data_IF_513010604633
#
_entry.id   IF_513010604633
#
_cell.length_a   1.000
_cell.length_b   1.000
_cell.length_c   1.000
_cell.angle_alpha   90.00
_cell.angle_beta   90.00
_cell.angle_gamma   90.00
#
_symmetry.space_group_name_H-M   'P 1'
#
loop_
_entity.id
_entity.type
_entity.pdbx_description
1 polymer ?
#
# COMPACT_ATOMS: atom_id res chain seq x y z
N UNK A 1 -11.38 -30.26 -13.49
CA UNK A 1 -11.27 -29.22 -14.25
C UNK A 1 -11.29 -28.14 -13.27
N UNK A 2 -10.68 -26.82 -13.40
CA UNK A 2 -10.57 -25.60 -12.89
C UNK A 2 -11.83 -24.66 -13.61
N UNK A 3 -12.99 -24.58 -12.96
CA UNK A 3 -13.92 -23.69 -13.58
C UNK A 3 -12.79 -22.00 -13.95
N UNK A 4 -13.18 -21.90 -14.81
CA UNK A 4 -12.64 -20.07 -15.44
C UNK A 4 -13.74 -19.23 -15.16
N UNK A 5 -13.10 -18.41 -14.73
CA UNK A 5 -13.57 -17.39 -13.63
C UNK A 5 -14.30 -16.30 -14.84
N UNK A 6 -15.69 -15.64 -14.48
CA UNK A 6 -16.35 -14.93 -15.19
C UNK A 6 -15.81 -14.47 -15.82
N UNK A 7 -14.38 -13.09 -15.02
CA UNK A 7 -13.80 -12.06 -15.85
C UNK A 7 -12.57 -12.80 -16.61
N UNK A 8 -12.32 -13.78 -16.52
CA UNK A 8 -11.51 -14.77 -17.63
C UNK A 8 -11.84 -14.70 -18.85
N UNK A 9 -13.44 -14.91 -19.35
CA UNK A 9 -14.44 -15.30 -20.39
C UNK A 9 -14.31 -13.97 -20.63
N UNK A 10 -14.57 -13.18 -19.84
CA UNK A 10 -15.53 -11.64 -19.81
C UNK A 10 -14.58 -10.50 -19.51
N UNK A 11 -13.33 -10.06 -20.17
CA UNK A 11 -12.02 -9.41 -19.29
C UNK A 11 -12.80 -7.91 -19.24
N UNK A 12 -13.72 -7.29 -19.91
CA UNK A 12 -14.17 -5.78 -20.22
C UNK A 12 -14.92 -5.80 -18.97
N UNK A 13 -15.56 -6.68 -17.69
CA UNK A 13 -15.85 -6.88 -16.57
C UNK A 13 -14.90 -6.57 -15.63
N UNK A 14 -13.76 -6.99 -15.97
CA UNK A 14 -12.55 -6.60 -14.85
C UNK A 14 -12.52 -5.39 -14.04
N UNK A 15 -12.57 -4.30 -14.78
CA UNK A 15 -12.69 -2.90 -14.02
C UNK A 15 -13.88 -2.70 -12.92
N UNK A 16 -14.95 -3.22 -13.22
CA UNK A 16 -16.18 -3.22 -12.14
C UNK A 16 -16.06 -4.22 -11.58
N UNK A 17 -15.33 -5.30 -11.67
CA UNK A 17 -14.81 -6.31 -10.67
C UNK A 17 -13.98 -5.48 -9.59
N UNK A 18 -12.74 -5.06 -10.04
CA UNK A 18 -12.21 -3.92 -9.50
C UNK A 18 -12.51 -3.07 -8.28
N UNK A 19 -13.61 -1.83 -8.93
CA UNK A 19 -14.62 -1.33 -8.28
C UNK A 19 -15.49 -1.82 -7.21
N UNK A 20 -16.07 -2.50 -7.76
CA UNK A 20 -16.60 -3.37 -6.57
C UNK A 20 -16.04 -4.21 -5.02
N UNK A 21 -15.05 -4.87 -5.70
CA UNK A 21 -13.87 -5.19 -4.45
C UNK A 21 -13.49 -4.41 -3.82
N UNK A 22 -12.93 -3.17 -4.08
CA UNK A 22 -12.55 -1.94 -3.81
C UNK A 22 -13.58 -0.84 -2.99
N UNK A 23 -14.99 -1.20 -3.22
CA UNK A 23 -16.03 -0.69 -2.37
C UNK A 23 -17.13 -1.52 -1.43
N UNK A 24 -16.58 -2.79 -1.28
CA UNK A 24 -16.32 -3.88 -0.49
C UNK A 24 -15.57 -3.69 0.97
N UNK A 25 -13.92 -3.53 0.23
CA UNK A 25 -12.81 -3.67 1.44
C UNK A 25 -13.34 -2.33 2.35
N UNK A 26 -13.67 -1.22 1.83
CA UNK A 26 -13.25 0.18 2.18
C UNK A 26 -14.91 0.16 2.89
N UNK A 27 -16.09 -0.59 2.46
CA UNK A 27 -17.30 -1.26 2.96
C UNK A 27 -16.85 -1.84 4.65
N UNK A 28 -16.19 -3.02 4.14
CA UNK A 28 -15.67 -3.81 5.43
C UNK A 28 -15.14 -3.48 6.31
N UNK A 29 -13.81 -2.25 5.87
CA UNK A 29 -12.97 -1.34 7.19
C UNK A 29 -14.13 -0.92 8.12
N UNK A 30 -15.22 0.51 7.67
CA UNK A 30 -16.05 1.52 7.83
C UNK A 30 -16.89 0.70 8.82
N UNK A 31 -17.57 -1.24 8.75
CA UNK A 31 -18.08 -1.78 9.65
C UNK A 31 -17.33 -2.50 10.41
N UNK A 32 -16.02 -3.06 10.17
CA UNK A 32 -14.97 -3.31 11.31
C UNK A 32 -15.02 -3.18 12.45
N UNK A 33 -15.68 -3.94 13.78
CA UNK A 33 -15.73 -3.45 15.19
C UNK A 33 -14.06 -3.49 15.81
N UNK A 34 -13.01 -3.52 14.83
CA UNK A 34 -12.20 -3.45 15.64
C UNK A 34 -11.32 -1.87 15.79
N UNK A 35 -10.93 -2.00 16.74
CA UNK A 35 -10.41 -0.60 17.65
C UNK A 35 -9.18 0.13 16.20
N UNK A 36 -8.93 0.65 15.53
CA UNK A 36 -7.70 0.65 14.55
C UNK A 36 -7.05 1.99 15.43
N UNK A 37 -5.23 1.70 15.43
CA UNK A 37 -4.61 2.81 16.04
C UNK A 37 -4.65 4.04 14.13
N UNK A 38 -4.79 5.07 15.18
CA UNK A 38 -4.96 6.47 14.46
C UNK A 38 -4.27 7.69 15.35
N UNK A 39 -3.83 7.63 16.30
CA UNK A 39 -3.32 8.75 17.35
C UNK A 39 -1.78 8.54 17.22
N UNK A 40 -2.08 9.76 16.36
CA UNK A 40 -0.38 10.41 16.28
C UNK A 40 0.38 10.85 17.72
N UNK A 41 1.98 10.69 18.07
CA UNK A 41 2.14 12.14 18.81
C UNK A 41 3.26 12.92 18.14
N UNK A 42 4.08 13.77 18.44
CA UNK A 42 4.69 14.63 18.06
C UNK A 42 5.79 14.30 17.85
N UNK A 43 6.71 13.67 18.71
CA UNK A 43 7.83 12.68 19.29
C UNK A 43 7.74 11.64 19.02
N UNK A 44 8.97 10.73 18.35
CA UNK A 44 8.56 9.10 18.78
C UNK A 44 8.91 8.73 20.51
N UNK A 45 8.64 7.81 20.76
CA UNK A 45 8.93 6.95 21.95
C UNK A 45 10.31 7.08 21.60
N UNK A 46 10.65 6.95 23.52
CA UNK A 46 12.15 7.54 23.96
C UNK A 46 12.56 5.69 23.59
N UNK A 47 12.43 5.26 23.04
CA UNK A 47 13.20 4.11 23.58
C UNK A 47 12.95 3.03 22.20
N UNK A 48 13.89 2.89 21.14
CA UNK A 48 14.14 2.50 20.04
C UNK A 48 13.74 0.99 20.19
N UNK A 49 13.11 -0.45 20.15
CA UNK A 49 12.99 -1.86 19.90
C UNK A 49 13.27 -2.29 18.66
N UNK A 50 13.27 -1.63 17.92
CA UNK A 50 13.58 -2.29 16.61
C UNK A 50 14.23 -1.56 15.34
N UNK A 51 15.15 -1.83 14.54
CA UNK A 51 14.90 -1.25 13.59
C UNK A 51 15.28 -2.13 12.00
N UNK A 52 14.56 -1.72 10.74
CA UNK A 52 14.66 -2.53 9.61
C UNK A 52 15.25 -1.40 8.51
N UNK A 53 15.72 -2.08 7.95
CA UNK A 53 16.06 -1.10 6.78
C UNK A 53 16.08 -2.00 5.59
N UNK A 54 15.95 -1.43 4.16
CA UNK A 54 15.63 -1.88 3.09
C UNK A 54 16.53 -1.30 1.66
N UNK A 55 17.31 -1.41 0.98
CA UNK A 55 17.55 -1.01 -0.43
C UNK A 55 16.33 0.38 -0.69
N UNK A 56 16.70 1.46 -0.78
CA UNK A 56 15.26 1.76 -1.31
C UNK A 56 15.31 2.06 -2.80
N UNK A 57 16.46 2.56 -3.57
CA UNK A 57 16.73 2.73 -5.37
C UNK A 57 17.72 1.74 -5.67
N UNK A 58 17.07 0.60 -6.63
CA UNK A 58 17.66 -0.15 -7.17
C UNK A 58 18.22 0.33 -8.49
N UNK A 59 19.42 0.67 -8.73
CA UNK A 59 20.11 0.73 -9.91
C UNK A 59 20.00 -0.55 -10.86
N UNK A 60 20.06 -1.29 -10.49
CA UNK A 60 20.01 -2.51 -11.29
C UNK A 60 18.35 -3.11 -11.89
N UNK A 61 17.16 -2.52 -11.78
CA UNK A 61 16.41 -3.18 -11.64
C UNK A 61 16.03 -3.50 -13.48
N UNK A 62 16.40 -3.25 -14.19
CA UNK A 62 16.19 -3.26 -15.56
C UNK A 62 15.48 -2.23 -16.30
N UNK A 63 14.54 -1.35 -15.29
CA UNK A 63 13.70 -0.47 -16.03
C UNK A 63 13.86 0.82 -15.07
N UNK A 64 13.63 1.95 -16.15
CA UNK A 64 13.82 3.32 -15.77
C UNK A 64 14.06 4.40 -14.75
N UNK A 65 15.32 4.60 -14.36
CA UNK A 65 15.42 5.27 -13.25
C UNK A 65 14.30 5.84 -12.48
N UNK A 66 13.28 6.51 -13.09
CA UNK A 66 12.59 7.57 -12.95
C UNK A 66 11.35 7.22 -11.78
N UNK A 67 11.28 5.35 -12.22
CA UNK A 67 10.38 4.30 -11.39
C UNK A 67 10.48 4.10 -10.22
N UNK A 68 11.82 4.64 -9.68
CA UNK A 68 12.57 4.26 -8.63
C UNK A 68 12.37 5.66 -7.69
N UNK A 69 12.48 6.71 -8.22
CA UNK A 69 12.73 7.72 -8.01
C UNK A 69 11.31 8.27 -7.53
N UNK A 70 10.21 7.53 -8.24
CA UNK A 70 8.53 7.59 -8.56
C UNK A 70 8.16 6.60 -7.09
N UNK A 71 8.65 5.66 -6.91
CA UNK A 71 8.69 4.82 -5.63
C UNK A 71 8.97 5.71 -4.29
N UNK A 72 10.43 6.68 -4.43
CA UNK A 72 11.00 6.89 -3.32
C UNK A 72 9.62 8.14 -2.51
N UNK A 73 9.26 9.14 -3.82
CA UNK A 73 8.32 9.63 -3.33
C UNK A 73 6.87 8.85 -2.65
N UNK A 74 5.95 8.11 -3.95
CA UNK A 74 5.49 7.36 -2.66
C UNK A 74 5.50 6.74 -1.52
N UNK A 75 7.11 6.14 -1.38
CA UNK A 75 7.15 5.84 0.19
C UNK A 75 6.76 6.86 1.09
N UNK A 76 7.96 8.14 0.67
CA UNK A 76 7.54 9.01 1.66
C UNK A 76 6.21 10.06 2.12
N UNK A 77 5.50 9.84 0.92
CA UNK A 77 4.12 10.13 0.91
C UNK A 77 3.04 9.20 2.53
N UNK A 78 3.37 7.76 1.67
CA UNK A 78 2.56 6.61 2.87
C UNK A 78 3.30 7.12 4.18
N UNK A 79 5.17 7.40 4.56
CA UNK A 79 5.28 7.35 5.66
C UNK A 79 5.00 8.24 6.52
N UNK A 80 4.50 9.85 5.68
CA UNK A 80 4.04 11.31 6.60
C UNK A 80 2.52 10.31 6.89
N UNK A 81 1.74 9.76 6.26
CA UNK A 81 0.68 9.08 6.87
C UNK A 81 0.72 8.15 8.21
N UNK A 82 2.24 7.36 8.36
CA UNK A 82 2.11 6.81 9.40
C UNK A 82 2.93 6.69 10.60
N UNK A 83 4.17 7.81 10.15
CA UNK A 83 4.91 8.38 11.49
C UNK A 83 4.19 8.52 12.73
N UNK A 84 5.15 8.15 13.99
CA UNK A 84 4.25 8.07 15.40
C UNK A 84 3.08 8.05 15.45
N UNK A 85 2.58 6.74 14.88
CA UNK A 85 0.64 6.37 15.04
C UNK A 85 1.46 5.24 16.17
N UNK A 86 0.85 6.01 16.97
CA UNK A 86 0.67 5.07 18.82
C UNK A 86 -0.23 3.82 18.57
N UNK A 87 0.19 2.80 18.63
CA UNK A 87 -0.43 1.19 18.96
C UNK A 87 -0.74 1.24 20.68
N UNK A 88 -2.06 1.17 20.96
CA UNK A 88 -2.63 0.87 22.33
C UNK A 88 -2.79 -0.49 22.58
N UNK A 89 -3.02 -0.86 23.64
CA UNK A 89 -3.17 -2.30 23.78
C UNK A 89 -4.29 -2.63 23.57
N UNK A 90 -5.21 -3.99 22.58
CA UNK A 90 -6.40 -4.47 21.74
C UNK A 90 -6.50 -3.31 20.85
N UNK A 91 -5.35 -2.39 20.08
CA UNK A 91 -5.50 -1.75 19.10
C UNK A 91 -5.26 -2.76 17.68
N UNK A 92 -5.72 -2.10 16.51
CA UNK A 92 -4.91 -2.98 15.40
C UNK A 92 -4.49 -1.69 14.11
N UNK A 93 -3.41 -2.09 14.23
CA UNK A 93 -2.34 -1.24 13.41
C UNK A 93 -3.15 -1.87 11.54
N UNK A 94 -3.22 -0.53 11.19
CA UNK A 94 -3.80 -0.81 9.80
C UNK A 94 -3.27 -0.37 8.46
N UNK A 95 -2.33 -0.62 7.36
CA UNK A 95 -1.90 -0.03 6.97
C UNK A 95 -2.85 0.84 5.59
N UNK A 96 -3.34 0.09 5.37
CA UNK A 96 -4.58 0.49 3.92
C UNK A 96 -5.47 1.75 4.83
N UNK A 97 -5.72 1.56 6.19
CA UNK A 97 -6.70 2.34 6.73
C UNK A 97 -5.56 3.92 6.57
N UNK A 98 -4.89 4.14 6.81
CA UNK A 98 -3.55 5.33 7.26
C UNK A 98 -3.12 5.72 5.90
N UNK A 99 -3.02 4.79 5.02
CA UNK A 99 -2.48 5.24 3.46
C UNK A 99 -3.72 4.72 2.48
N UNK A 100 -4.74 5.66 2.37
CA UNK A 100 -5.80 5.66 2.15
C UNK A 100 -5.55 6.41 0.32
N UNK A 101 -6.30 5.96 -0.35
CA UNK A 101 -6.16 6.56 -1.92
C UNK A 101 -4.53 6.41 -2.99
N UNK A 102 -3.98 5.23 -2.55
CA UNK A 102 -2.85 5.20 -2.82
C UNK A 102 -2.37 5.27 -4.27
N UNK A 103 -3.72 4.53 -4.95
CA UNK A 103 -4.09 4.47 -6.42
C UNK A 103 -4.53 5.70 -6.99
N UNK A 104 -4.73 7.18 -6.93
CA UNK A 104 -4.89 8.40 -6.98
C UNK A 104 -3.88 9.26 -7.69
N UNK A 105 -4.11 9.61 -8.96
CA UNK A 105 -3.16 10.15 -9.65
C UNK A 105 -2.43 11.64 -8.98
N UNK A 106 -3.56 12.49 -8.35
CA UNK A 106 -3.17 13.85 -7.66
C UNK A 106 -1.94 13.46 -6.76
N UNK A 107 -1.83 12.77 -5.88
CA UNK A 107 -0.71 12.11 -4.94
C UNK A 107 0.56 11.37 -5.51
N UNK A 108 -0.01 10.70 -5.92
CA UNK A 108 0.96 9.43 -5.93
C UNK A 108 1.40 9.15 -7.53
N UNK A 109 2.79 9.34 -7.51
CA UNK A 109 3.54 8.69 -8.93
C UNK A 109 3.44 7.12 -9.43
N UNK A 110 3.48 7.16 -10.68
CA UNK A 110 3.42 6.16 -11.26
C UNK A 110 5.00 5.42 -10.59
N UNK A 111 4.40 3.86 -10.25
CA UNK A 111 6.33 3.27 -10.33
C UNK A 111 5.60 1.61 -10.28
N UNK A 112 6.62 0.60 -10.10
CA UNK A 112 6.49 -0.58 -10.33
C UNK A 112 5.77 -1.39 -9.22
N UNK A 113 4.79 -1.99 -9.93
CA UNK A 113 4.35 -3.41 -9.29
C UNK A 113 4.15 -4.83 -9.61
N UNK A 114 4.17 -5.63 -8.66
CA UNK A 114 4.17 -6.97 -8.95
C UNK A 114 2.74 -7.40 -9.38
N UNK A 115 2.04 -7.57 -10.71
CA UNK A 115 0.47 -8.07 -10.93
C UNK A 115 0.85 -9.78 -11.50
N UNK A 116 0.15 -10.59 -10.70
CA UNK A 116 0.21 -12.11 -11.26
C UNK A 116 1.89 -11.91 -11.95
N UNK A 117 2.65 -12.02 -11.10
CA UNK A 117 4.32 -12.40 -11.65
C UNK A 117 4.81 -11.58 -12.59
N UNK A 118 4.55 -10.68 -12.74
CA UNK A 118 4.60 -9.49 -13.83
C UNK A 118 5.18 -8.29 -13.38
N UNK A 119 5.59 -7.45 -13.46
CA UNK A 119 6.41 -6.53 -13.40
C UNK A 119 5.22 -5.58 -14.38
N UNK A 120 4.33 -4.44 -14.04
CA UNK A 120 3.85 -3.57 -14.60
C UNK A 120 4.14 -2.21 -13.70
N UNK A 121 3.84 -0.85 -14.36
CA UNK A 121 3.49 0.18 -13.78
C UNK A 121 1.91 0.59 -13.16
N UNK A 122 1.98 1.43 -12.06
CA UNK A 122 0.45 1.95 -11.83
C UNK A 122 0.87 3.08 -9.98
N UNK A 123 -0.07 3.72 -10.00
CA UNK A 123 0.38 5.05 -9.17
C UNK A 123 -0.18 4.31 -8.31
N UNK A 124 0.70 4.65 -6.73
CA UNK A 124 1.59 4.56 -5.68
C UNK A 124 2.27 2.69 -5.81
N UNK A 125 3.15 3.01 -7.36
CA UNK A 125 3.75 1.70 -7.47
C UNK A 125 4.92 1.46 -6.15
N UNK A 126 5.54 0.60 -5.88
CA UNK A 126 6.48 0.28 -5.00
C UNK A 126 6.13 0.24 -3.31
N UNK A 127 4.65 0.77 -2.74
CA UNK A 127 4.15 0.45 -1.48
C UNK A 127 4.20 -0.39 -1.25
N UNK A 128 4.36 -1.65 -1.82
CA UNK A 128 4.86 -3.05 -1.33
C UNK A 128 5.86 -2.92 -0.35
N UNK A 129 6.56 -2.62 -0.79
CA UNK A 129 8.22 -2.96 -0.04
C UNK A 129 7.76 -2.27 1.25
N UNK A 130 7.34 -1.01 1.14
CA UNK A 130 7.17 -0.18 2.75
C UNK A 130 6.26 -1.49 3.94
N UNK A 131 5.03 -1.74 2.56
CA UNK A 131 4.73 -3.17 3.87
C UNK A 131 4.72 -4.11 3.76
N UNK A 132 6.02 -4.86 3.12
CA UNK A 132 6.85 -5.92 3.72
C UNK A 132 7.66 -5.60 4.62
N UNK A 133 8.18 -4.07 5.17
CA UNK A 133 9.43 -3.70 5.84
C UNK A 133 7.91 -3.93 7.30
N UNK A 134 7.04 -3.84 7.49
CA UNK A 134 5.96 -3.66 8.56
C UNK A 134 5.69 -4.64 9.22
N UNK A 135 5.39 -5.54 8.56
CA UNK A 135 4.63 -7.01 8.64
C UNK A 135 6.05 -8.42 8.37
#
# INVERSE_FOLDING_TARGET
MASKRLTQIFPFLLPLRRWQRKLFFYAKMKFDRRKYARRKQEKPLPYENCSVSSVLINRRSGFPLEYQFNKAHNLALAVKTMQHVVIEPGQTFSFYQLVKKADKRERFKEGLVLENGKLKTSYGGGLCQLSGLLF
#
